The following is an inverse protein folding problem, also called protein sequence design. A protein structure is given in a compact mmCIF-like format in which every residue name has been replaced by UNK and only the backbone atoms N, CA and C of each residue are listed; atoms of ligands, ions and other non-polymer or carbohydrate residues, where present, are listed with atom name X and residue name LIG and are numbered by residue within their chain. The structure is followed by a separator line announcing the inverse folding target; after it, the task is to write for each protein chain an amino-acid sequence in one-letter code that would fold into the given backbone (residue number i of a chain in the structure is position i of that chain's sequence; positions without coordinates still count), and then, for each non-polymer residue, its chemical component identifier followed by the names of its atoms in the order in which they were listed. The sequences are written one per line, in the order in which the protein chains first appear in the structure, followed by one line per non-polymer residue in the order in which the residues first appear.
data_IF_045413502626
#
_entry.id   IF_045413502626
#
_cell.length_a   1.000
_cell.length_b   1.000
_cell.length_c   1.000
_cell.angle_alpha   90.00
_cell.angle_beta   90.00
_cell.angle_gamma   90.00
#
_symmetry.space_group_name_H-M   'P 1'
#
loop_
_entity.id
_entity.type
_entity.pdbx_description
1 polymer ?
#
# COMPACT_ATOMS: atom_id res chain seq x y z
N UNK A 1 16.26 2.47 -20.01
CA UNK A 1 15.43 1.87 -21.48
C UNK A 1 16.25 1.38 -22.35
N UNK A 2 17.35 2.69 -22.94
CA UNK A 2 17.97 1.77 -24.62
C UNK A 2 18.10 0.02 -23.95
N UNK A 3 19.22 0.08 -23.07
CA UNK A 3 19.61 -1.14 -22.64
C UNK A 3 18.71 -2.43 -22.25
N UNK A 4 17.50 -1.72 -22.31
CA UNK A 4 16.06 -2.65 -21.82
C UNK A 4 15.23 -2.96 -22.86
N UNK A 5 15.07 -3.19 -23.84
CA UNK A 5 14.28 -2.90 -25.43
C UNK A 5 12.65 -3.62 -24.82
N UNK A 6 12.82 -3.94 -23.66
CA UNK A 6 11.04 -4.72 -23.33
C UNK A 6 11.16 -3.86 -22.14
N UNK A 7 11.42 -2.25 -21.96
CA UNK A 7 11.19 -1.59 -20.55
C UNK A 7 9.88 -0.98 -21.21
N UNK A 8 8.83 -0.70 -20.76
CA UNK A 8 7.75 0.20 -21.11
C UNK A 8 7.80 1.33 -20.23
N UNK A 9 8.27 0.54 -18.87
CA UNK A 9 7.96 1.55 -18.00
C UNK A 9 9.08 1.76 -16.86
N UNK A 10 10.08 2.81 -16.32
CA UNK A 10 10.94 3.13 -15.36
C UNK A 10 10.88 4.23 -14.14
N UNK A 11 10.65 3.84 -12.85
CA UNK A 11 10.77 4.43 -12.23
C UNK A 11 11.72 4.54 -11.60
N UNK A 12 12.26 5.36 -10.22
CA UNK A 12 13.28 5.94 -9.80
C UNK A 12 13.57 5.53 -8.14
N UNK A 13 14.37 5.72 -7.31
CA UNK A 13 14.67 5.81 -6.07
C UNK A 13 14.14 6.73 -5.41
N UNK A 14 13.00 6.88 -4.36
CA UNK A 14 12.85 7.80 -3.71
C UNK A 14 12.73 7.94 -2.62
N UNK A 15 13.16 9.08 -2.03
CA UNK A 15 13.46 9.45 -0.54
C UNK A 15 12.40 10.79 -0.21
N UNK A 16 12.05 10.51 1.15
CA UNK A 16 10.96 11.81 1.90
C UNK A 16 12.01 12.96 1.94
N UNK A 17 11.79 14.11 2.11
CA UNK A 17 12.42 15.10 2.53
C UNK A 17 13.59 15.42 3.59
N UNK A 18 13.39 14.66 4.49
CA UNK A 18 14.18 13.91 5.45
C UNK A 18 15.38 13.01 5.29
N UNK A 19 15.43 12.38 3.92
CA UNK A 19 15.91 11.17 3.75
C UNK A 19 15.83 9.86 3.69
N UNK A 20 14.69 9.95 4.37
CA UNK A 20 14.14 8.32 4.74
C UNK A 20 13.70 8.11 3.42
N UNK A 21 13.54 6.82 2.92
CA UNK A 21 13.15 5.51 1.82
C UNK A 21 11.83 6.17 1.97
N UNK A 22 11.33 6.03 0.85
CA UNK A 22 9.56 5.86 0.65
C UNK A 22 9.34 4.51 -0.15
N UNK A 23 8.15 4.07 0.76
CA UNK A 23 7.86 2.40 0.21
C UNK A 23 7.64 2.44 -1.01
N UNK A 24 7.21 3.76 -1.52
CA UNK A 24 6.26 3.43 -2.71
C UNK A 24 7.16 3.48 -4.00
N UNK A 25 8.20 3.57 -4.09
CA UNK A 25 9.55 3.60 -5.24
C UNK A 25 9.28 2.02 -5.52
N UNK A 26 8.68 1.00 -4.90
CA UNK A 26 8.69 -0.24 -5.68
C UNK A 26 7.41 -0.78 -5.13
N UNK A 27 6.67 -1.52 -6.10
CA UNK A 27 5.42 -1.99 -5.43
C UNK A 27 5.01 -3.15 -6.82
N UNK A 28 4.04 -3.95 -5.99
CA UNK A 28 3.88 -5.08 -6.43
C UNK A 28 2.19 -4.92 -6.62
N UNK A 29 1.41 -5.80 -7.97
CA UNK A 29 -0.10 -5.25 -7.78
C UNK A 29 -1.01 -5.68 -6.48
N UNK A 30 -1.96 -4.72 -6.64
CA UNK A 30 -3.14 -5.29 -5.23
C UNK A 30 -3.70 -6.29 -5.74
N UNK A 31 -4.03 -7.75 -4.94
CA UNK A 31 -4.35 -8.70 -5.16
C UNK A 31 -5.09 -8.76 -3.78
N UNK A 32 -6.06 -9.80 -3.94
CA UNK A 32 -7.34 -10.18 -2.68
C UNK A 32 -5.85 -10.57 -1.44
N UNK A 33 -5.58 -11.62 -1.99
CA UNK A 33 -4.16 -12.35 -1.31
C UNK A 33 -3.20 -11.13 -0.50
N UNK A 34 -2.74 -10.07 -1.58
CA UNK A 34 -2.18 -8.88 -1.26
C UNK A 34 -2.69 -8.49 0.33
N UNK A 35 -3.88 -7.85 -0.01
CA UNK A 35 -5.06 -7.27 0.79
C UNK A 35 -5.08 -7.87 1.57
N UNK A 36 -5.34 -9.22 2.00
CA UNK A 36 -5.33 -10.03 3.28
C UNK A 36 -3.76 -9.73 3.84
N UNK A 37 -2.76 -10.59 3.36
CA UNK A 37 -1.42 -9.90 4.26
C UNK A 37 -1.19 -9.02 4.46
N UNK A 38 -1.35 -7.79 4.14
CA UNK A 38 -1.66 -6.42 4.49
C UNK A 38 -2.49 -5.68 5.84
N UNK A 39 -3.52 -6.56 5.64
CA UNK A 39 -4.54 -6.03 6.63
C UNK A 39 -4.47 -7.01 7.86
N UNK A 40 -3.67 -8.01 8.05
CA UNK A 40 -3.49 -8.91 9.03
C UNK A 40 -2.21 -8.75 9.83
N UNK A 41 -1.15 -7.68 9.35
CA UNK A 41 -0.08 -7.29 9.76
C UNK A 41 0.89 -8.33 9.02
N UNK A 42 0.77 -9.62 8.47
CA UNK A 42 1.63 -10.32 7.88
C UNK A 42 2.38 -9.22 7.01
N UNK A 43 2.69 -8.48 6.01
CA UNK A 43 3.20 -8.05 5.78
C UNK A 43 4.55 -7.07 6.56
N UNK A 44 4.40 -6.64 7.37
CA UNK A 44 4.92 -6.23 8.46
C UNK A 44 5.96 -7.14 9.72
N UNK A 45 5.07 -8.26 9.70
CA UNK A 45 5.50 -9.14 10.53
C UNK A 45 7.21 -10.24 9.52
N UNK A 46 6.60 -10.21 8.36
CA UNK A 46 7.85 -10.65 7.46
C UNK A 46 8.10 -9.96 6.12
N UNK A 47 8.85 -9.20 6.60
CA UNK A 47 9.09 -8.04 5.32
C UNK A 47 10.40 -8.16 4.49
N UNK A 48 10.96 -9.44 4.50
CA UNK A 48 11.48 -10.13 3.35
C UNK A 48 10.60 -11.17 2.73
N UNK A 49 9.80 -12.06 3.11
CA UNK A 49 9.16 -12.75 2.79
C UNK A 49 8.44 -12.25 1.27
N UNK A 50 8.68 -13.06 0.06
CA UNK A 50 8.06 -12.68 -1.52
C UNK A 50 6.99 -13.20 -1.30
N UNK A 51 6.28 -13.83 -0.23
CA UNK A 51 4.95 -14.00 -0.24
C UNK A 51 3.86 -12.65 0.68
N UNK A 52 4.52 -12.81 1.74
CA UNK A 52 3.79 -12.11 2.25
C UNK A 52 4.00 -10.49 2.28
N UNK A 53 5.52 -10.02 2.02
CA UNK A 53 5.94 -8.60 1.29
C UNK A 53 5.70 -8.48 -0.09
N UNK A 54 4.60 -9.38 -0.75
CA UNK A 54 4.46 -9.02 -2.27
C UNK A 54 4.18 -7.59 -2.45
N UNK A 55 3.01 -7.08 -1.54
CA UNK A 55 2.96 -5.60 -2.00
C UNK A 55 4.33 -4.34 -1.99
N UNK A 56 4.92 -4.57 -1.20
CA UNK A 56 6.13 -3.89 -1.23
C UNK A 56 7.56 -3.93 -1.46
N UNK A 57 7.42 -5.15 -2.44
CA UNK A 57 8.32 -5.76 -2.37
C UNK A 57 10.19 -5.75 -1.86
N UNK A 58 9.61 -6.08 -0.43
CA UNK A 58 10.58 -5.49 0.65
C UNK A 58 11.81 -6.91 0.85
N UNK A 59 11.72 -7.91 -0.08
CA UNK A 59 12.76 -8.95 -0.44
C UNK A 59 13.73 -8.28 -1.48
N UNK A 60 13.53 -7.27 -2.39
CA UNK A 60 14.60 -6.68 -3.62
C UNK A 60 15.11 -5.92 -2.84
N UNK A 61 16.50 -5.89 -3.25
CA UNK A 61 17.67 -4.92 -2.51
C UNK A 61 16.97 -3.37 -3.26
N UNK A 62 17.43 -2.28 -2.08
CA UNK A 62 16.70 -0.71 -2.78
C UNK A 62 18.13 -0.11 -3.68
N UNK A 63 18.99 -0.97 -4.03
CA UNK A 63 20.31 -0.49 -4.30
C UNK A 63 20.66 -1.00 -5.79
N UNK A 64 19.75 -1.53 -6.14
CA UNK A 64 19.42 -2.47 -7.49
C UNK A 64 19.03 -2.63 -8.23
N UNK A 65 18.82 -2.51 -9.51
CA UNK A 65 17.63 -2.29 -10.62
C UNK A 65 16.81 -3.24 -11.01
N UNK A 66 15.60 -3.59 -10.65
CA UNK A 66 14.86 -4.56 -10.93
C UNK A 66 13.76 -4.26 -11.31
N UNK A 67 13.02 -5.50 -12.11
CA UNK A 67 11.74 -5.20 -12.69
C UNK A 67 10.67 -5.14 -11.10
N UNK A 68 9.96 -4.58 -11.44
CA UNK A 68 8.64 -4.24 -10.63
C UNK A 68 7.09 -4.60 -11.29
N UNK A 69 5.95 -4.42 -10.22
CA UNK A 69 4.97 -4.69 -11.17
C UNK A 69 4.48 -3.15 -11.63
N UNK A 70 4.29 -2.36 -10.31
CA UNK A 70 3.54 -1.22 -10.02
C UNK A 70 4.90 0.68 -9.99
N UNK A 71 4.89 1.15 -11.04
CA UNK A 71 5.50 2.34 -10.89
C UNK A 71 5.15 3.34 -10.14
N UNK A 72 5.57 4.09 -9.20
CA UNK A 72 4.90 5.82 -8.86
C UNK A 72 4.60 6.62 -9.73
N UNK A 73 3.53 7.06 -9.58
CA UNK A 73 2.89 8.53 -10.16
C UNK A 73 3.88 9.54 -10.26
N UNK A 74 4.47 9.49 -8.83
CA UNK A 74 5.28 10.53 -8.36
C UNK A 74 6.93 11.09 -9.33
N UNK A 75 6.93 9.71 -10.14
CA UNK A 75 8.14 9.80 -11.21
C UNK A 75 7.72 8.49 -12.03
N UNK A 76 7.43 8.44 -13.35
CA UNK A 76 7.49 7.34 -14.38
C UNK A 76 7.79 8.05 -15.80
N UNK A 77 8.88 7.23 -16.35
CA UNK A 77 9.50 7.59 -17.35
C UNK A 77 8.76 6.44 -18.53
N UNK A 78 8.03 6.63 -19.28
CA UNK A 78 7.38 6.00 -19.98
C UNK A 78 7.60 5.83 -21.54
N UNK A 79 8.10 4.76 -21.93
CA UNK A 79 8.12 4.66 -23.56
C UNK A 79 6.61 4.83 -24.29
N UNK A 80 6.88 5.95 -25.48
CA UNK A 80 5.97 6.54 -25.80
C UNK A 80 5.16 5.48 -26.96
N UNK A 81 5.81 4.77 -27.67
CA UNK A 81 5.62 3.64 -28.41
C UNK A 81 4.60 2.95 -27.49
N UNK A 82 5.01 2.47 -26.75
CA UNK A 82 3.95 1.28 -25.34
C UNK A 82 2.63 2.57 -25.47
N UNK A 83 3.01 3.77 -24.91
CA UNK A 83 1.64 4.69 -24.34
C UNK A 83 0.89 5.05 -25.77
N UNK A 84 1.24 4.69 -26.99
CA UNK A 84 0.65 4.84 -28.33
C UNK A 84 -0.44 3.24 -28.27
N UNK A 85 0.28 2.26 -27.75
CA UNK A 85 -0.47 0.88 -27.97
C UNK A 85 -1.77 0.95 -26.62
N UNK A 86 -1.31 1.28 -25.26
CA UNK A 86 -2.23 0.64 -24.50
C UNK A 86 -2.89 1.81 -23.85
N UNK A 87 -2.59 3.20 -24.42
CA UNK A 87 -3.24 4.82 -24.07
C UNK A 87 -2.74 5.10 -22.83
N UNK A 88 -2.71 6.75 -22.83
CA UNK A 88 -2.51 7.43 -21.57
C UNK A 88 -3.29 7.12 -20.33
N UNK A 89 -2.99 7.93 -19.33
CA UNK A 89 -3.71 7.31 -18.26
C UNK A 89 -5.27 7.62 -18.08
N UNK A 90 -5.93 6.89 -17.11
CA UNK A 90 -7.32 6.61 -17.34
C UNK A 90 -7.84 8.07 -16.09
N UNK A 91 -8.41 8.55 -17.25
CA UNK A 91 -9.72 9.37 -16.32
C UNK A 91 -10.72 8.97 -15.06
N UNK A 92 -10.96 7.87 -15.25
CA UNK A 92 -11.66 7.19 -14.26
C UNK A 92 -11.50 7.56 -13.03
N UNK A 93 -10.06 7.32 -12.87
CA UNK A 93 -9.23 7.13 -11.47
C UNK A 93 -9.07 9.20 -11.27
N UNK A 94 -10.02 9.72 -10.13
CA UNK A 94 -9.85 10.90 -10.23
C UNK A 94 -8.52 11.45 -9.22
N UNK A 95 -7.96 10.82 -8.60
CA UNK A 95 -6.70 10.68 -7.56
C UNK A 95 -6.51 9.15 -6.97
N UNK A 96 -5.20 8.70 -6.86
CA UNK A 96 -4.94 7.46 -6.57
C UNK A 96 -5.54 6.27 -7.78
N UNK A 97 -4.17 5.22 -8.13
CA UNK A 97 -4.82 4.15 -8.90
C UNK A 97 -4.49 4.37 -10.26
N UNK A 98 -4.33 5.53 -11.01
CA UNK A 98 -3.61 6.03 -12.19
C UNK A 98 -2.73 5.11 -12.66
N UNK A 99 -1.45 5.39 -11.69
CA UNK A 99 -0.03 4.72 -11.29
C UNK A 99 -0.13 3.40 -11.67
N UNK A 100 -1.13 2.57 -11.09
CA UNK A 100 -1.38 1.19 -10.41
C UNK A 100 -2.15 0.79 -11.99
N UNK A 101 -2.96 1.43 -12.23
CA UNK A 101 -4.01 0.74 -13.66
C UNK A 101 -2.95 0.95 -14.99
N UNK A 102 -2.04 1.90 -15.16
CA UNK A 102 -1.00 2.23 -16.18
C UNK A 102 -0.06 1.50 -15.91
N UNK A 103 0.91 1.17 -14.50
CA UNK A 103 1.54 0.01 -14.54
C UNK A 103 0.82 -1.61 -15.22
N UNK A 104 -0.14 -1.62 -14.68
CA UNK A 104 -0.94 -2.84 -14.96
C UNK A 104 -1.30 -3.02 -16.34
N UNK A 105 -1.34 -2.11 -17.80
CA UNK A 105 -2.05 -2.16 -18.50
C UNK A 105 -0.34 -1.89 -19.57
N UNK A 106 0.93 -1.29 -18.70
CA UNK A 106 2.01 -1.76 -19.43
C UNK A 106 2.34 -3.22 -19.54
N UNK A 107 2.50 -3.72 -18.36
CA UNK A 107 2.65 -5.54 -17.82
C UNK A 107 1.70 -6.59 -18.97
N UNK A 108 0.62 -5.63 -18.81
CA UNK A 108 -0.43 -6.77 -19.65
C UNK A 108 -0.13 -6.56 -21.44
N UNK A 109 0.33 -5.38 -21.68
CA UNK A 109 0.93 -5.40 -23.18
C UNK A 109 2.09 -5.85 -23.25
N UNK A 110 2.43 -7.11 -23.07
CA UNK A 110 3.90 -7.40 -22.55
C UNK A 110 5.22 -6.87 -22.36
N UNK A 111 5.20 -5.80 -22.43
CA UNK A 111 6.08 -5.12 -21.56
C UNK A 111 6.01 -5.09 -19.94
N UNK A 112 7.76 -4.35 -19.62
CA UNK A 112 7.73 -4.50 -18.23
C UNK A 112 8.32 -3.24 -17.52
N UNK A 113 7.92 -3.30 -16.38
CA UNK A 113 8.16 -1.71 -15.57
C UNK A 113 9.24 -2.01 -14.66
N UNK A 114 10.47 -1.43 -14.42
CA UNK A 114 11.43 -1.15 -13.65
C UNK A 114 11.53 0.02 -12.62
N UNK A 115 12.24 -0.67 -11.62
CA UNK A 115 12.84 -0.15 -10.61
C UNK A 115 14.28 0.48 -10.87
N UNK A 116 14.53 1.63 -11.00
CA UNK A 116 16.16 2.05 -11.56
C UNK A 116 17.38 2.27 -10.38
N UNK A 117 17.79 1.92 -9.58
CA UNK A 117 18.42 2.19 -8.26
C UNK A 117 19.05 3.47 -8.80
N UNK A 118 20.19 3.60 -9.40
CA UNK A 118 21.52 4.48 -9.55
C UNK A 118 21.27 6.09 -9.94
N UNK A 119 19.47 6.59 -9.90
CA UNK A 119 18.57 7.40 -9.74
C UNK A 119 17.84 8.02 -8.46
N UNK A 120 17.98 9.16 -7.73
CA UNK A 120 17.65 9.31 -6.70
C UNK A 120 16.18 10.56 -7.08
N UNK A 121 15.33 10.72 -6.55
CA UNK A 121 14.41 12.02 -6.26
C UNK A 121 13.89 12.01 -4.93
N UNK A 122 14.10 13.16 -4.35
CA UNK A 122 12.91 13.65 -3.15
C UNK A 122 11.68 14.06 -3.97
N UNK A 123 11.10 13.46 -2.98
CA UNK A 123 9.31 13.34 -3.41
C UNK A 123 8.98 13.70 -1.56
N UNK A 124 8.48 15.04 -1.48
CA UNK A 124 7.29 15.97 -0.53
C UNK A 124 5.82 15.40 -0.23
N UNK A 125 5.97 14.28 0.41
CA UNK A 125 4.87 13.14 0.44
C UNK A 125 3.77 14.06 1.52
N UNK A 126 2.80 14.33 0.92
CA UNK A 126 1.33 14.92 2.00
C UNK A 126 0.91 16.57 1.52
N UNK A 127 1.89 16.88 0.53
CA UNK A 127 1.50 18.05 -0.14
C UNK A 127 -0.15 18.30 -0.29
N UNK A 128 -0.24 17.18 -0.99
CA UNK A 128 -1.50 17.44 -2.19
C UNK A 128 -2.82 16.64 -0.89
N UNK A 129 -2.56 16.24 -0.04
CA UNK A 129 -3.45 15.54 0.76
C UNK A 129 -2.90 14.80 2.14
N UNK A 130 -3.53 15.58 3.14
CA UNK A 130 -3.33 14.92 4.79
C UNK A 130 -3.59 13.32 4.67
N UNK A 131 -2.77 12.56 5.09
CA UNK A 131 -2.69 11.11 5.31
C UNK A 131 -4.15 11.27 6.72
N UNK A 132 -4.56 9.90 6.12
CA UNK A 132 -5.49 9.70 7.37
C UNK A 132 -7.24 10.75 7.26
N UNK A 133 -7.22 11.58 6.40
CA UNK A 133 -8.43 11.91 5.95
C UNK A 133 -9.50 11.02 6.03
N UNK A 134 -11.39 10.98 6.53
CA UNK A 134 -11.91 10.50 5.85
C UNK A 134 -11.83 10.19 3.96
N UNK A 135 -11.50 11.49 3.63
CA UNK A 135 -11.77 11.64 1.83
C UNK A 135 -10.02 10.87 1.57
N UNK A 136 -9.32 10.93 2.17
CA UNK A 136 -8.22 10.23 1.57
C UNK A 136 -8.44 8.24 1.31
N UNK A 137 -9.10 7.98 2.34
CA UNK A 137 -9.29 6.55 2.82
C UNK A 137 -10.63 6.23 1.84
N UNK A 138 -11.14 7.29 1.58
CA UNK A 138 -12.71 6.68 0.89
C UNK A 138 -11.99 6.85 -0.75
N UNK A 139 -11.25 7.79 -1.15
CA UNK A 139 -10.57 7.86 -2.68
C UNK A 139 -9.90 6.96 -2.97
N UNK A 140 -9.13 6.52 -1.89
CA UNK A 140 -7.99 5.76 -2.01
C UNK A 140 -9.22 3.73 -2.51
N UNK A 141 -9.86 4.03 -1.32
CA UNK A 141 -10.57 2.44 -1.64
C UNK A 141 -11.15 2.75 -2.94
N UNK A 142 -11.57 3.93 -3.60
CA UNK A 142 -12.77 3.92 -4.31
C UNK A 142 -11.69 3.61 -5.37
N UNK A 143 -10.41 3.95 -5.69
CA UNK A 143 -9.79 3.97 -7.04
C UNK A 143 -9.32 2.00 -7.17
N UNK A 144 -9.13 1.66 -5.91
CA UNK A 144 -9.06 0.25 -5.73
C UNK A 144 -9.88 -0.68 -6.50
N UNK A 145 -11.53 -0.39 -6.27
CA UNK A 145 -12.68 -1.03 -6.20
C UNK A 145 -12.46 -0.63 -8.21
N UNK A 146 -12.07 0.57 -8.23
CA UNK A 146 -12.14 0.75 -10.08
C UNK A 146 -11.15 -0.31 -10.88
N UNK A 147 -9.78 -0.46 -10.07
CA UNK A 147 -9.16 -1.23 -10.49
C UNK A 147 -9.29 -2.62 -10.62
N UNK A 148 -10.22 -3.00 -9.69
CA UNK A 148 -10.48 -4.97 -9.62
C UNK A 148 -11.51 -4.56 -10.21
N UNK A 149 -12.73 -3.68 -10.83
CA UNK A 149 -13.56 -3.88 -11.52
C UNK A 149 -13.41 -3.67 -12.67
N UNK A 150 -12.06 -3.27 -13.33
CA UNK A 150 -11.38 -3.18 -14.62
C UNK A 150 -10.91 -4.19 -15.02
N UNK A 151 -10.19 -4.82 -14.23
CA UNK A 151 -8.83 -5.84 -14.29
C UNK A 151 -9.06 -7.17 -13.96
N UNK A 152 -10.10 -7.05 -13.19
CA UNK A 152 -10.06 -8.53 -12.41
C UNK A 152 -11.73 -9.28 -12.92
N UNK A 153 -11.86 -10.00 -13.20
CA UNK A 153 -12.65 -10.89 -14.10
C UNK A 153 -14.26 -11.38 -12.76
N UNK A 154 -15.49 -11.18 -12.73
CA UNK A 154 -16.49 -11.33 -12.18
C UNK A 154 -16.19 -11.86 -10.63
N UNK A 155 -16.17 -13.16 -10.61
CA UNK A 155 -15.85 -13.43 -8.93
C UNK A 155 -14.33 -12.88 -8.27
N UNK A 156 -13.51 -12.49 -8.85
CA UNK A 156 -12.22 -12.14 -8.64
C UNK A 156 -12.33 -10.40 -7.91
N UNK A 157 -13.16 -9.68 -8.98
CA UNK A 157 -13.04 -8.65 -8.30
C UNK A 157 -14.15 -8.56 -7.74
N UNK A 158 -15.50 -9.48 -7.08
CA UNK A 158 -16.14 -9.18 -6.19
C UNK A 158 -15.36 -9.97 -4.24
N UNK A 159 -14.30 -10.41 -5.16
CA UNK A 159 -13.61 -11.09 -3.79
C UNK A 159 -13.04 -9.92 -2.99
N UNK A 160 -12.26 -9.53 -3.78
CA UNK A 160 -11.20 -7.97 -4.22
C UNK A 160 -12.03 -6.75 -3.18
N UNK A 161 -13.20 -6.59 -3.57
CA UNK A 161 -13.97 -5.29 -2.77
C UNK A 161 -14.39 -6.07 -1.36
N UNK A 162 -15.14 -7.51 -1.27
CA UNK A 162 -15.74 -8.60 -0.34
C UNK A 162 -14.28 -8.21 0.74
N UNK A 163 -13.07 -8.18 0.22
CA UNK A 163 -11.83 -8.49 1.40
C UNK A 163 -11.22 -6.88 1.81
N UNK A 164 -11.75 -5.63 0.70
CA UNK A 164 -11.53 -4.39 1.15
C UNK A 164 -12.59 -3.60 1.89
N UNK A 165 -13.54 -4.55 1.86
CA UNK A 165 -14.46 -3.35 2.88
C UNK A 165 -14.51 -4.19 4.32
N UNK A 166 -14.40 -5.76 4.03
CA UNK A 166 -13.98 -6.08 5.43
C UNK A 166 -12.93 -5.61 6.05
N UNK A 167 -11.66 -5.39 5.44
CA UNK A 167 -10.74 -4.72 6.15
C UNK A 167 -11.09 -3.38 6.55
N UNK A 168 -11.71 -2.44 5.98
CA UNK A 168 -12.42 -1.00 6.64
C UNK A 168 -13.26 -1.81 7.97
N UNK A 169 -13.99 -2.28 8.02
CA UNK A 169 -14.67 -2.93 8.99
C UNK A 169 -14.06 -3.16 10.19
N UNK A 170 -12.78 -4.40 9.77
CA UNK A 170 -11.98 -4.68 11.07
C UNK A 170 -11.33 -3.82 11.71
N UNK A 171 -10.85 -2.81 10.93
CA UNK A 171 -9.76 -1.84 10.76
C UNK A 171 -10.30 -0.59 11.97
N UNK A 172 -11.90 -0.36 11.41
CA UNK A 172 -12.74 0.15 12.44
C UNK A 172 -12.95 -0.41 14.10
N UNK A 173 -13.44 -1.81 13.75
CA UNK A 173 -13.55 -2.60 15.15
C UNK A 173 -12.68 -2.71 16.15
N UNK A 174 -11.25 -3.18 15.52
CA UNK A 174 -9.91 -2.78 16.22
C UNK A 174 -9.77 -1.26 16.74
N UNK A 175 -10.17 -0.17 15.94
CA UNK A 175 -10.11 1.10 16.86
C UNK A 175 -10.93 1.39 17.70
N UNK A 176 -11.90 0.78 17.54
CA UNK A 176 -13.09 0.83 18.85
C UNK A 176 -12.83 0.04 20.05
N UNK A 177 -12.41 -1.00 19.71
CA UNK A 177 -11.77 -1.73 20.88
C UNK A 177 -10.13 -1.14 21.61
N UNK A 178 -9.53 -0.49 20.69
CA UNK A 178 -8.14 0.42 21.05
C UNK A 178 -8.75 1.20 21.97
N UNK A 179 -9.90 1.89 21.56
CA UNK A 179 -9.96 3.18 22.36
C UNK A 179 -10.85 2.67 23.48
N UNK A 180 -11.50 1.66 23.61
CA UNK A 180 -12.68 1.37 24.67
C UNK A 180 -11.30 1.06 25.93
N UNK A 181 -10.54 0.15 25.44
CA UNK A 181 -9.01 -0.17 26.51
C UNK A 181 -8.48 1.00 26.73
N UNK A 182 -7.96 2.07 26.27
CA UNK A 182 -7.32 2.90 26.64
C UNK A 182 -8.02 3.69 27.56
N UNK A 183 -9.54 3.86 27.30
CA UNK A 183 -10.28 4.52 28.26
C UNK A 183 -10.73 4.14 29.47
N UNK A 184 -10.71 2.37 29.45
CA UNK A 184 -10.67 1.82 30.96
C UNK A 184 -9.58 0.93 31.69
N UNK A 185 -8.17 0.98 30.65
CA UNK A 185 -7.33 0.72 30.96
C UNK A 185 -6.93 1.60 32.66
N UNK A 186 -6.74 2.58 32.85
CA UNK A 186 -6.42 3.57 34.07
C UNK A 186 -7.63 2.82 34.96
N UNK A 187 -8.90 2.80 34.94
CA UNK A 187 -9.82 2.88 36.16
C UNK A 187 -9.73 1.43 36.80
N UNK A 188 -9.93 0.26 35.38
CA UNK A 188 -9.14 -0.86 36.08
C UNK A 188 -8.12 -1.14 36.75
N UNK A 189 -7.15 -0.75 36.38
CA UNK A 189 -6.13 -0.73 37.08
C UNK A 189 -5.67 -0.30 38.75
N UNK A 190 -6.25 1.03 38.47
CA UNK A 190 -6.87 1.70 39.70
C UNK A 190 -7.64 0.84 40.83
N UNK A 191 -8.92 0.11 40.45
CA UNK A 191 -9.38 -0.68 40.88
C UNK A 191 -9.04 -2.05 41.69
N UNK A 192 -7.71 -2.64 40.76
CA UNK A 192 -7.72 -3.47 40.76
C UNK A 192 -6.19 -3.60 42.04
N UNK A 193 -5.68 -2.03 41.72
CA UNK A 193 -4.35 -1.70 43.35
C UNK A 193 -5.65 -1.49 44.70
N UNK A 194 -6.35 -0.85 44.64
CA UNK A 194 -7.33 -0.26 45.65
C UNK A 194 -7.88 -1.47 46.28
N UNK A 195 -8.35 -2.52 45.67
CA UNK A 195 -8.58 -3.96 46.12
C UNK A 195 -7.57 -5.11 46.62
N UNK A 196 -6.53 -5.04 45.69
CA UNK A 196 -5.50 -5.86 46.17
C UNK A 196 -4.59 -5.14 47.47
N UNK A 197 -4.61 -4.53 47.39
CA UNK A 197 -4.41 -3.18 48.71
C UNK A 197 -4.87 -3.64 50.50
N UNK A 198 -6.43 -3.11 49.89
CA UNK A 198 -7.23 -3.61 51.00
C UNK A 198 -7.56 -5.57 51.61
N UNK A 199 -7.39 -6.30 50.85
CA UNK A 199 -6.95 -7.36 51.01
C UNK A 199 -5.86 -7.93 51.66
N UNK A 200 -4.70 -7.30 51.12
CA UNK A 200 -3.59 -7.41 51.89
C UNK A 200 -3.63 -6.93 52.97
N UNK A 201 -3.93 -5.86 53.91
CA UNK A 201 -4.26 -5.19 55.29
C UNK A 201 -5.26 -5.80 55.99
N UNK A 202 -6.49 -7.00 54.94
CA UNK A 202 -7.19 -7.28 55.85
C UNK A 202 -6.93 -8.83 56.48
N UNK A 203 -5.84 -9.61 55.89
CA UNK A 203 -4.91 -10.13 56.79
C UNK A 203 -3.70 -9.86 57.50
N UNK A 204 -3.64 -8.54 58.09
CA UNK A 204 -2.75 -8.00 58.95
C UNK A 204 -3.51 -7.67 60.02
#
# INVERSE_FOLDING_TARGET
MHAHPEAGGLGVKMIAGKGNLLPEYKRGFPSPEVAFYKTFGLSKLFPKSKRFNKYHLGYLSEDETHEVDVLSGAFMLLRKSVLDEIGLLDEDFFMYGEDIDLSYRVVKGGYKNYYFADTTIIHYKGESTKKGSLNYVKTFYQAMIIFAKKHFGGKKAGLFVAMLNGAIYFRAALTLVSNIAKEWYRPVLDAAVIFGGLFIIKDI
#
